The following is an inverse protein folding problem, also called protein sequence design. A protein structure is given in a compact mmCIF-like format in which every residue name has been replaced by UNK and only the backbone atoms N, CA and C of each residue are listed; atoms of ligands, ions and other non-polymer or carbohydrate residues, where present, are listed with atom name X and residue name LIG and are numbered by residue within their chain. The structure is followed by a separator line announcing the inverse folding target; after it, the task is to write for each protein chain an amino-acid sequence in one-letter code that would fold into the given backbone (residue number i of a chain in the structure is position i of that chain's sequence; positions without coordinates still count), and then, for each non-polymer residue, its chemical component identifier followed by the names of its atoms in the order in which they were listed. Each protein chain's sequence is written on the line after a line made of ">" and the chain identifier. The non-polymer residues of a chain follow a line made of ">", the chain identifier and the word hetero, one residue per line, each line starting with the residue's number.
data_IF_873565965186
#
_entry.id   IF_873565965186
#
_cell.length_a   1.000
_cell.length_b   1.000
_cell.length_c   1.000
_cell.angle_alpha   90.00
_cell.angle_beta   90.00
_cell.angle_gamma   90.00
#
_symmetry.space_group_name_H-M   'P 1'
#
loop_
_entity.id
_entity.type
_entity.pdbx_description
1 polymer ?
#
# COMPACT_ATOMS: atom_id res chain seq x y z
N UNK A 1 -4.67 -14.75 2.34
CA UNK A 1 -3.95 -14.73 2.04
C UNK A 1 -3.65 -14.15 2.45
N UNK A 2 -3.42 -14.05 2.53
CA UNK A 2 -3.13 -13.98 2.62
C UNK A 2 -2.46 -14.03 1.82
N UNK A 3 -1.78 -13.76 1.63
CA UNK A 3 -1.33 -13.98 0.14
C UNK A 3 -1.11 -13.02 -0.99
N UNK A 4 -1.72 -11.86 -0.73
CA UNK A 4 -1.34 -11.05 -2.10
C UNK A 4 0.00 -10.74 -1.65
N UNK A 5 0.97 -10.97 -3.02
CA UNK A 5 2.43 -9.84 -2.61
C UNK A 5 1.86 -8.65 -3.33
N UNK A 6 3.04 -7.31 -3.23
CA UNK A 6 3.08 -6.07 -3.52
C UNK A 6 2.80 -6.24 -5.42
N UNK A 7 3.28 -7.51 -6.18
CA UNK A 7 3.46 -7.60 -7.19
C UNK A 7 2.20 -7.74 -8.08
N UNK A 8 1.12 -8.63 -7.05
CA UNK A 8 -0.07 -9.12 -7.24
C UNK A 8 -0.97 -7.56 -7.59
N UNK A 9 -0.69 -6.82 -6.38
CA UNK A 9 -1.57 -5.46 -6.57
C UNK A 9 -1.56 -4.31 -7.69
N UNK A 10 -0.12 -4.66 -8.33
CA UNK A 10 0.30 -4.16 -9.02
C UNK A 10 0.01 -4.79 -10.53
N UNK A 11 -0.24 -5.67 -10.67
CA UNK A 11 -0.75 -6.61 -12.11
C UNK A 11 -2.08 -6.14 -11.88
N UNK A 12 -3.18 -6.65 -10.79
CA UNK A 12 -4.59 -5.91 -11.05
C UNK A 12 -4.77 -4.52 -12.20
N UNK A 13 -3.59 -3.92 -11.66
CA UNK A 13 -3.83 -2.20 -12.33
C UNK A 13 -3.59 -2.22 -13.98
N UNK A 14 -4.60 -1.96 -14.54
CA UNK A 14 -4.27 -2.14 -16.22
C UNK A 14 -3.54 -1.04 -16.97
N UNK A 15 -3.20 0.12 -15.71
CA UNK A 15 -2.69 1.14 -15.84
C UNK A 15 -1.92 1.83 -14.68
N UNK A 16 -0.82 2.95 -15.15
CA UNK A 16 -0.48 3.76 -14.12
C UNK A 16 -1.72 4.66 -14.03
N UNK A 17 -2.06 5.39 -14.57
CA UNK A 17 -3.16 6.05 -13.92
C UNK A 17 -4.54 5.54 -12.96
N UNK A 18 -4.60 4.12 -13.04
CA UNK A 18 -5.96 3.36 -12.36
C UNK A 18 -5.14 3.68 -10.99
N UNK A 19 -3.47 3.27 -11.18
CA UNK A 19 -3.39 3.67 -9.32
C UNK A 19 -2.75 4.58 -8.86
N UNK A 20 -2.69 5.69 -9.54
CA UNK A 20 -2.66 7.02 -9.36
C UNK A 20 -3.88 7.79 -8.71
N UNK A 21 -5.03 7.19 -9.66
CA UNK A 21 -6.43 7.97 -8.86
C UNK A 21 -6.93 7.04 -7.40
N UNK A 22 -6.53 6.00 -7.55
CA UNK A 22 -6.91 5.25 -6.26
C UNK A 22 -6.15 5.63 -5.14
N UNK A 23 -4.88 6.15 -5.74
CA UNK A 23 -3.49 6.66 -4.51
C UNK A 23 -4.38 8.11 -3.76
N UNK A 24 -4.88 8.54 -5.34
CA UNK A 24 -4.88 10.43 -4.68
C UNK A 24 -6.30 9.94 -3.60
N UNK A 25 -7.45 8.99 -3.33
CA UNK A 25 -8.06 8.86 -2.25
C UNK A 25 -7.48 9.08 -1.13
N UNK A 26 -6.20 8.25 -0.88
CA UNK A 26 -5.85 8.45 0.26
C UNK A 26 -5.13 8.98 0.97
N UNK A 27 -4.81 9.35 2.17
CA UNK A 27 -3.82 10.39 3.23
C UNK A 27 -3.00 10.33 2.82
N UNK A 28 -1.87 11.04 2.70
CA UNK A 28 -0.36 11.03 2.51
C UNK A 28 0.53 9.92 3.16
N UNK A 29 0.39 9.92 4.24
CA UNK A 29 1.06 9.16 4.68
C UNK A 29 0.36 7.41 4.55
N UNK A 30 -0.75 7.06 3.83
CA UNK A 30 -1.49 6.01 3.73
C UNK A 30 -0.70 5.85 2.36
N UNK A 31 -0.99 6.48 1.53
CA UNK A 31 0.17 6.43 0.09
C UNK A 31 1.76 6.32 0.35
N UNK A 32 2.38 7.04 1.11
CA UNK A 32 3.16 6.77 1.39
C UNK A 32 3.79 5.55 1.94
N UNK A 33 3.49 5.11 2.42
CA UNK A 33 3.53 3.33 3.01
C UNK A 33 3.17 2.47 2.15
N UNK A 34 2.42 2.73 1.71
CA UNK A 34 1.55 1.86 0.51
C UNK A 34 2.61 1.44 -0.71
N UNK A 35 3.48 2.58 -0.78
CA UNK A 35 4.51 2.55 -2.12
C UNK A 35 5.77 2.18 -1.92
N UNK A 36 6.19 2.18 -0.69
CA UNK A 36 7.06 1.58 0.05
C UNK A 36 6.96 0.09 0.19
N UNK A 37 5.72 -0.30 0.12
CA UNK A 37 5.16 -1.57 0.33
C UNK A 37 4.85 -2.14 -0.97
N UNK A 38 4.45 -1.90 -1.89
CA UNK A 38 4.34 -2.47 -3.41
C UNK A 38 5.39 -2.06 -4.48
N UNK A 39 6.06 -1.28 -4.44
CA UNK A 39 6.98 -1.00 -5.38
C UNK A 39 8.35 -1.22 -4.56
N UNK A 40 8.73 -0.86 -3.92
CA UNK A 40 10.34 -1.54 -2.84
C UNK A 40 9.89 -2.61 -2.19
N UNK A 41 8.81 -3.35 -2.26
CA UNK A 41 8.99 -4.60 -1.52
C UNK A 41 9.72 -4.76 0.06
N UNK A 42 9.52 -3.09 0.81
CA UNK A 42 9.59 -3.55 2.15
C UNK A 42 8.87 -4.33 2.75
N UNK A 43 9.52 -5.17 4.17
CA UNK A 43 8.24 -5.71 5.03
C UNK A 43 7.76 -4.39 5.65
N UNK A 44 6.88 -4.33 6.45
CA UNK A 44 6.09 -3.74 7.24
C UNK A 44 6.70 -3.04 8.75
N UNK A 45 7.94 -3.96 8.94
CA UNK A 45 9.16 -3.88 10.11
C UNK A 45 9.97 -2.55 9.57
N UNK A 46 10.46 -2.79 7.72
CA UNK A 46 11.11 -1.97 7.76
C UNK A 46 10.84 -0.64 7.22
N UNK A 47 9.16 -0.58 6.76
CA UNK A 47 8.47 0.78 6.15
C UNK A 47 8.41 1.64 7.41
N UNK A 48 7.66 0.56 8.87
CA UNK A 48 7.40 1.38 10.67
C UNK A 48 9.11 2.31 11.03
N UNK A 49 10.06 1.34 10.60
CA UNK A 49 11.21 1.91 11.09
C UNK A 49 11.78 3.02 10.21
N UNK A 50 11.38 2.83 8.80
CA UNK A 50 11.57 4.33 7.85
C UNK A 50 10.47 5.57 7.80
N UNK A 51 9.12 5.20 8.33
CA UNK A 51 8.17 6.07 8.72
C UNK A 51 8.27 6.60 10.41
N UNK A 52 8.80 6.12 11.50
CA UNK A 52 8.99 6.34 12.65
C UNK A 52 7.92 6.26 13.34
N UNK A 53 7.05 5.14 13.11
CA UNK A 53 5.59 4.32 13.60
C UNK A 53 5.86 3.21 14.06
N UNK A 54 4.51 2.72 14.50
CA UNK A 54 4.58 1.45 14.84
C UNK A 54 4.16 0.56 13.58
N UNK A 55 4.24 -1.38 13.04
CA UNK A 55 4.37 -1.64 12.59
C UNK A 55 2.93 -2.03 12.44
N UNK A 56 2.21 -1.67 13.72
CA UNK A 56 0.45 -1.62 13.53
C UNK A 56 -0.11 -1.07 12.98
N UNK A 57 0.35 0.27 12.82
CA UNK A 57 0.40 1.70 11.92
C UNK A 57 0.13 1.45 10.49
N UNK A 58 1.66 0.83 10.20
CA UNK A 58 1.81 0.57 8.37
C UNK A 58 0.85 -0.50 8.24
N UNK A 59 0.28 -1.48 8.86
CA UNK A 59 -0.48 -2.66 8.47
C UNK A 59 -1.77 -1.72 8.33
N UNK A 60 -2.04 -1.12 9.28
CA UNK A 60 -3.76 -0.37 9.30
C UNK A 60 -3.30 0.57 8.21
N UNK A 61 -2.54 1.36 7.95
CA UNK A 61 -2.57 2.11 6.72
C UNK A 61 -2.25 1.36 4.76
N UNK A 62 -1.70 0.45 5.07
CA UNK A 62 -1.83 -0.95 3.83
C UNK A 62 -3.45 -1.72 4.03
N UNK A 63 -3.27 -1.85 4.97
CA UNK A 63 -5.08 -2.26 4.83
C UNK A 63 -6.23 -1.23 4.25
N UNK A 64 -6.02 -0.39 4.92
CA UNK A 64 -7.06 1.21 4.21
C UNK A 64 -6.68 0.69 2.66
N UNK A 65 -5.64 0.95 1.88
CA UNK A 65 -5.40 1.10 1.04
C UNK A 65 -6.32 -0.40 0.18
N UNK A 66 -5.41 -1.51 0.46
CA UNK A 66 -6.52 -2.38 -0.01
C UNK A 66 -8.00 -2.56 -0.55
N UNK A 67 -8.10 -1.97 0.77
CA UNK A 67 -9.69 -2.10 0.39
C UNK A 67 -10.27 -1.14 -0.24
N UNK A 68 -9.46 -0.41 -0.55
CA UNK A 68 -10.11 0.78 -1.86
C UNK A 68 -9.92 -0.08 -3.26
N UNK A 69 -8.73 -0.52 -3.38
CA UNK A 69 -8.42 -1.52 -4.42
C UNK A 69 -9.81 -2.80 -4.34
N UNK A 70 -9.97 -3.21 -3.60
CA UNK A 70 -10.96 -4.58 -3.55
C UNK A 70 -11.94 -3.98 -3.82
N UNK A 71 -12.82 -3.04 -3.52
CA UNK A 71 -13.75 -1.77 -3.53
C UNK A 71 -14.29 -1.45 -5.57
N UNK A 72 -12.94 -1.52 -6.01
CA UNK A 72 -12.65 -1.37 -7.47
C UNK A 72 -12.53 -2.44 -8.04
#
# INVERSE_FOLDING_TARGET
>A
IYGETPEDYLCRMETLGELMAVLDTCTEAQRRRFLLYALDGLTFSEIAALCGCSKSSVQGSIEAVRKIFQKN
#
